data_IF_562549752481
#
_entry.id   IF_562549752481
#
_cell.length_a   1.000
_cell.length_b   1.000
_cell.length_c   1.000
_cell.angle_alpha   90.00
_cell.angle_beta   90.00
_cell.angle_gamma   90.00
#
_symmetry.space_group_name_H-M   'P 1'
#
loop_
_entity.id
_entity.type
_entity.pdbx_description
1 polymer ?
#
# COMPACT_ATOMS: atom_id res chain seq x y z
N UNK A 1 -51.03 -46.43 -47.36
CA UNK A 1 -50.82 -44.89 -47.35
C UNK A 1 -49.50 -45.08 -46.82
N UNK A 2 -48.23 -44.54 -47.51
CA UNK A 2 -47.38 -44.81 -47.82
C UNK A 2 -46.78 -43.59 -46.71
N UNK A 3 -45.36 -43.82 -46.46
CA UNK A 3 -44.71 -42.97 -45.86
C UNK A 3 -43.94 -41.93 -46.97
N UNK A 4 -43.54 -40.77 -46.28
CA UNK A 4 -42.94 -39.90 -47.05
C UNK A 4 -41.51 -39.25 -46.36
N UNK A 5 -40.55 -39.96 -47.20
CA UNK A 5 -39.32 -39.39 -46.44
C UNK A 5 -39.24 -37.93 -46.87
N UNK A 6 -38.16 -36.85 -45.93
CA UNK A 6 -37.64 -36.22 -45.78
C UNK A 6 -36.09 -36.34 -46.16
N UNK A 7 -35.52 -35.37 -47.47
CA UNK A 7 -34.79 -35.51 -47.62
C UNK A 7 -34.14 -34.45 -46.77
N UNK A 8 -32.89 -35.01 -45.23
CA UNK A 8 -32.20 -33.86 -44.56
C UNK A 8 -31.10 -32.86 -45.79
N UNK A 9 -30.79 -32.00 -45.90
CA UNK A 9 -29.74 -31.26 -46.47
C UNK A 9 -29.29 -30.51 -45.59
N UNK A 10 -27.86 -30.66 -45.54
CA UNK A 10 -27.13 -30.46 -44.70
C UNK A 10 -26.61 -29.02 -45.42
N UNK A 11 -27.01 -27.74 -44.64
CA UNK A 11 -26.41 -26.22 -44.82
C UNK A 11 -24.65 -26.29 -44.15
N UNK A 12 -23.94 -26.84 -44.55
CA UNK A 12 -22.11 -26.26 -44.08
C UNK A 12 -22.14 -24.75 -44.64
N UNK A 13 -22.48 -23.91 -43.43
CA UNK A 13 -21.83 -22.48 -43.41
C UNK A 13 -20.32 -22.41 -43.00
N UNK A 14 -19.60 -22.20 -43.93
CA UNK A 14 -18.42 -21.92 -43.67
C UNK A 14 -18.08 -20.31 -43.65
N UNK A 15 -17.90 -20.30 -42.35
CA UNK A 15 -17.30 -19.21 -41.72
C UNK A 15 -15.62 -18.83 -41.89
N UNK A 16 -15.36 -18.16 -42.80
CA UNK A 16 -14.15 -17.89 -42.70
C UNK A 16 -13.28 -18.06 -41.24
N UNK A 17 -12.53 -17.94 -41.32
CA UNK A 17 -11.38 -17.83 -40.23
C UNK A 17 -10.70 -17.05 -40.65
N UNK A 18 -11.08 -15.80 -39.99
CA UNK A 18 -9.73 -14.65 -40.49
C UNK A 18 -8.84 -14.31 -39.22
N UNK A 19 -7.95 -15.50 -39.57
CA UNK A 19 -6.58 -16.10 -39.18
C UNK A 19 -5.85 -14.45 -39.00
N UNK A 20 -6.01 -12.90 -38.41
CA UNK A 20 -5.62 -12.09 -37.65
C UNK A 20 -4.33 -12.33 -37.17
N UNK A 21 -3.59 -13.31 -38.34
CA UNK A 21 -2.01 -13.16 -37.62
C UNK A 21 -1.56 -11.67 -36.90
N UNK A 22 -1.99 -11.63 -35.48
CA UNK A 22 -1.28 -10.68 -34.65
C UNK A 22 0.25 -10.68 -34.95
N UNK A 23 0.79 -10.17 -35.45
CA UNK A 23 2.35 -10.22 -35.30
C UNK A 23 2.62 -10.05 -33.82
N UNK A 24 3.08 -11.33 -33.06
CA UNK A 24 3.46 -11.05 -31.81
C UNK A 24 4.47 -10.44 -31.96
N UNK A 25 4.79 -8.96 -32.11
CA UNK A 25 5.75 -8.19 -31.75
C UNK A 25 6.92 -9.09 -30.32
N UNK A 26 8.20 -9.61 -30.81
CA UNK A 26 9.14 -10.31 -30.27
C UNK A 26 9.74 -9.44 -29.88
N UNK A 27 9.32 -8.26 -29.11
CA UNK A 27 10.36 -6.83 -28.54
C UNK A 27 11.64 -7.93 -27.71
N UNK A 28 10.73 -8.18 -26.61
CA UNK A 28 11.82 -8.29 -25.25
C UNK A 28 13.02 -9.61 -25.69
N UNK A 29 12.46 -10.53 -26.71
CA UNK A 29 13.19 -11.77 -27.09
C UNK A 29 14.58 -10.96 -28.38
N UNK A 30 14.31 -9.97 -29.01
CA UNK A 30 15.04 -9.61 -29.39
C UNK A 30 16.21 -8.80 -29.01
N UNK A 31 15.61 -8.09 -27.77
CA UNK A 31 16.69 -7.31 -27.10
C UNK A 31 17.36 -7.48 -26.23
N UNK A 32 17.11 -9.54 -25.45
CA UNK A 32 17.66 -9.54 -24.85
C UNK A 32 18.34 -10.74 -25.39
N UNK A 33 18.13 -10.95 -26.97
CA UNK A 33 19.41 -11.98 -27.56
C UNK A 33 18.52 -13.35 -27.45
N UNK A 34 17.28 -13.84 -27.24
CA UNK A 34 16.68 -14.61 -26.67
C UNK A 34 16.38 -15.45 -25.42
N UNK A 35 17.51 -14.57 -24.60
CA UNK A 35 17.68 -14.66 -23.72
C UNK A 35 16.63 -14.52 -22.86
N UNK A 36 16.16 -15.15 -21.17
CA UNK A 36 15.40 -15.06 -20.60
C UNK A 36 15.85 -13.87 -19.45
N UNK A 37 17.25 -13.09 -19.42
CA UNK A 37 18.00 -12.51 -19.07
C UNK A 37 17.97 -11.43 -19.89
N UNK A 38 17.80 -10.26 -19.19
CA UNK A 38 17.85 -8.67 -19.57
C UNK A 38 18.87 -7.58 -18.51
N UNK A 39 20.26 -8.17 -19.06
CA UNK A 39 21.74 -7.64 -18.37
C UNK A 39 21.72 -6.08 -18.85
N UNK A 40 21.77 -4.97 -18.21
CA UNK A 40 22.30 -3.58 -18.70
C UNK A 40 22.01 -3.02 -19.65
N UNK A 41 20.18 -3.11 -19.42
CA UNK A 41 19.58 -2.81 -20.80
C UNK A 41 18.56 -1.67 -20.44
N UNK A 42 18.68 -0.64 -21.98
CA UNK A 42 17.95 0.47 -21.87
C UNK A 42 16.27 -0.19 -22.93
N UNK A 43 15.49 0.00 -22.42
CA UNK A 43 14.52 -1.02 -22.98
C UNK A 43 12.79 0.04 -23.18
N UNK A 44 12.27 0.20 -24.15
CA UNK A 44 11.25 0.64 -24.24
C UNK A 44 9.90 -0.03 -24.64
N UNK A 45 9.51 -0.92 -24.03
CA UNK A 45 7.86 -1.48 -24.47
C UNK A 45 7.23 -0.85 -24.61
N UNK A 46 6.92 -0.32 -26.33
CA UNK A 46 5.89 0.69 -26.88
C UNK A 46 5.46 0.18 -27.53
N UNK A 47 5.10 -1.27 -27.42
CA UNK A 47 3.80 -2.29 -28.34
C UNK A 47 3.06 -2.93 -27.43
N UNK A 48 1.94 -3.27 -27.50
CA UNK A 48 1.53 -4.04 -27.01
C UNK A 48 2.04 -5.94 -27.17
N UNK A 49 1.95 -6.47 -25.79
CA UNK A 49 2.67 -7.59 -25.76
C UNK A 49 3.80 -7.64 -26.16
N UNK A 50 5.20 -6.95 -25.82
CA UNK A 50 5.85 -6.29 -25.83
C UNK A 50 7.21 -7.49 -25.30
N UNK A 51 6.57 -7.80 -24.08
CA UNK A 51 7.44 -8.54 -23.48
C UNK A 51 6.91 -10.45 -24.17
N UNK A 52 6.86 -10.91 -24.83
CA UNK A 52 7.06 -12.05 -25.88
C UNK A 52 6.70 -13.10 -24.59
N UNK A 53 7.67 -13.67 -24.56
CA UNK A 53 7.91 -14.43 -23.71
C UNK A 53 8.08 -14.32 -21.45
N UNK A 54 7.80 -15.60 -20.87
CA UNK A 54 8.18 -15.76 -19.67
C UNK A 54 8.66 -17.05 -19.62
N UNK A 55 9.90 -17.11 -17.87
CA UNK A 55 10.36 -16.12 -16.87
C UNK A 55 10.89 -14.97 -17.87
N UNK A 56 10.92 -13.66 -17.69
CA UNK A 56 12.14 -12.69 -18.01
C UNK A 56 12.69 -11.89 -16.61
N UNK A 57 14.17 -11.70 -16.72
CA UNK A 57 14.92 -11.01 -15.95
C UNK A 57 15.18 -10.08 -16.53
N UNK A 58 15.42 -9.06 -15.26
CA UNK A 58 15.75 -7.49 -15.70
C UNK A 58 16.91 -7.34 -14.61
N UNK A 59 18.17 -7.19 -15.05
CA UNK A 59 19.19 -7.19 -14.19
C UNK A 59 20.53 -6.02 -14.34
N UNK A 60 21.05 -5.56 -13.12
CA UNK A 60 22.05 -4.79 -13.22
C UNK A 60 21.64 -3.11 -13.20
N UNK A 61 22.45 -2.18 -14.11
CA UNK A 61 22.05 -1.11 -14.96
C UNK A 61 20.92 -0.63 -15.93
N UNK A 62 19.61 -1.51 -15.64
CA UNK A 62 19.04 -1.65 -16.30
C UNK A 62 17.67 -0.26 -16.64
N UNK A 63 17.48 0.12 -17.50
CA UNK A 63 15.93 0.48 -17.50
C UNK A 63 14.96 0.32 -18.76
N UNK A 64 13.47 0.36 -17.99
CA UNK A 64 12.60 -0.09 -18.79
C UNK A 64 11.54 1.38 -18.59
N UNK A 65 11.11 1.69 -20.14
CA UNK A 65 9.82 1.91 -19.97
C UNK A 65 8.92 1.64 -20.75
N UNK A 66 7.61 1.61 -19.61
CA UNK A 66 6.64 0.86 -20.54
C UNK A 66 5.69 2.25 -20.89
N UNK A 67 5.39 2.02 -21.99
CA UNK A 67 5.27 2.79 -23.03
C UNK A 67 3.56 2.37 -23.44
N UNK A 68 3.52 1.02 -23.77
CA UNK A 68 2.04 0.71 -24.58
C UNK A 68 1.37 0.11 -23.22
N UNK A 69 0.41 0.08 -23.57
CA UNK A 69 -0.84 -0.59 -22.90
C UNK A 69 -0.47 -2.07 -23.10
N UNK A 70 -0.83 -3.07 -22.05
CA UNK A 70 -0.46 -4.54 -22.43
C UNK A 70 1.02 -4.92 -22.46
N UNK A 71 1.92 -4.46 -22.75
CA UNK A 71 3.23 -4.37 -22.65
C UNK A 71 3.70 -6.03 -22.04
N UNK A 72 3.20 -5.96 -20.97
CA UNK A 72 3.21 -7.23 -19.86
C UNK A 72 1.78 -7.60 -20.08
N UNK A 73 1.63 -8.95 -21.08
CA UNK A 73 0.43 -9.07 -21.35
C UNK A 73 -0.09 -10.58 -20.77
N UNK A 74 0.43 -11.18 -19.73
CA UNK A 74 0.33 -12.44 -19.80
C UNK A 74 0.01 -12.92 -18.13
N UNK A 75 -1.43 -13.16 -17.90
CA UNK A 75 -1.75 -13.56 -16.32
C UNK A 75 -1.02 -14.20 -15.52
N UNK A 76 -0.13 -15.62 -15.81
CA UNK A 76 0.59 -16.29 -15.00
C UNK A 76 2.09 -15.69 -15.64
N UNK A 77 2.73 -14.66 -16.29
CA UNK A 77 3.61 -14.50 -16.29
C UNK A 77 4.57 -14.29 -15.28
N UNK A 78 5.88 -13.99 -15.10
CA UNK A 78 6.81 -14.04 -14.24
C UNK A 78 8.13 -13.30 -14.80
N UNK A 79 8.03 -12.39 -13.77
CA UNK A 79 9.25 -10.77 -14.16
C UNK A 79 9.88 -10.51 -13.40
N UNK A 80 10.77 -10.72 -13.22
CA UNK A 80 12.09 -10.12 -12.07
C UNK A 80 12.41 -8.93 -12.51
N UNK A 81 12.68 -7.82 -11.50
CA UNK A 81 13.79 -6.98 -11.69
C UNK A 81 14.70 -6.49 -10.49
N UNK A 82 16.23 -6.99 -10.68
CA UNK A 82 17.31 -7.10 -9.90
C UNK A 82 17.82 -6.23 -9.99
N UNK A 83 18.43 -5.77 -9.04
CA UNK A 83 20.16 -4.93 -8.95
C UNK A 83 19.15 -3.28 -8.90
N UNK A 84 20.27 -2.27 -9.38
CA UNK A 84 19.55 -1.06 -9.66
C UNK A 84 18.52 -0.70 -11.26
N UNK A 85 18.06 -1.65 -11.43
CA UNK A 85 16.63 -1.41 -12.36
C UNK A 85 15.69 -0.27 -12.00
N UNK A 86 15.29 0.75 -12.80
CA UNK A 86 14.60 1.48 -12.79
C UNK A 86 13.76 1.50 -14.06
N UNK A 87 12.57 1.37 -13.77
CA UNK A 87 10.97 0.98 -14.36
C UNK A 87 10.06 2.45 -14.16
N UNK A 88 9.81 2.67 -15.46
CA UNK A 88 8.65 3.67 -15.68
C UNK A 88 7.42 3.04 -16.19
N UNK A 89 6.53 3.08 -15.60
CA UNK A 89 5.02 2.87 -15.88
C UNK A 89 4.34 3.76 -16.47
N UNK A 90 4.50 4.05 -17.50
CA UNK A 90 3.51 5.20 -18.42
C UNK A 90 2.93 5.20 -19.12
N UNK A 91 2.15 3.77 -19.29
CA UNK A 91 0.95 3.64 -19.65
C UNK A 91 -0.07 2.79 -18.90
N UNK A 92 -1.59 2.71 -19.22
CA UNK A 92 -2.50 2.06 -18.17
C UNK A 92 -2.61 0.65 -18.90
N UNK A 93 -2.36 -0.29 -17.92
CA UNK A 93 -2.39 -2.07 -18.32
C UNK A 93 -0.71 -2.46 -18.66
N UNK A 94 -0.14 -1.61 -18.38
CA UNK A 94 1.30 -2.06 -18.33
C UNK A 94 1.97 -2.70 -18.25
N UNK A 95 1.54 -3.04 -16.59
CA UNK A 95 2.22 -4.52 -16.02
C UNK A 95 0.69 -5.03 -15.65
N UNK A 96 0.07 -5.59 -16.71
CA UNK A 96 -1.36 -6.12 -16.47
C UNK A 96 -0.96 -8.18 -16.23
N UNK A 97 -1.46 -8.32 -14.93
CA UNK A 97 -2.08 -9.43 -14.15
C UNK A 97 -0.26 -10.12 -14.46
N UNK A 98 -0.31 -11.25 -14.07
CA UNK A 98 1.56 -12.08 -13.76
C UNK A 98 1.92 -11.64 -12.10
N UNK A 99 2.98 -12.34 -12.09
CA UNK A 99 4.13 -11.74 -10.97
C UNK A 99 5.05 -10.76 -11.04
N UNK A 100 5.34 -9.84 -10.60
CA UNK A 100 6.17 -8.95 -10.54
C UNK A 100 7.63 -8.95 -9.42
N UNK A 101 8.55 -9.52 -9.71
CA UNK A 101 9.48 -9.67 -8.22
C UNK A 101 10.78 -8.62 -8.40
N UNK A 102 10.72 -7.75 -7.20
CA UNK A 102 11.42 -6.79 -6.75
C UNK A 102 12.57 -7.46 -5.85
N UNK A 103 13.74 -7.96 -6.47
CA UNK A 103 14.79 -8.23 -5.63
C UNK A 103 16.42 -7.80 -5.82
N UNK A 104 17.03 -8.07 -4.63
CA UNK A 104 18.74 -8.06 -4.48
C UNK A 104 19.09 -8.44 -5.52
N UNK A 105 20.19 -8.17 -6.59
CA UNK A 105 21.16 -8.50 -7.26
C UNK A 105 22.05 -9.50 -6.68
N UNK A 106 22.50 -10.97 -7.40
CA UNK A 106 23.42 -11.87 -6.60
C UNK A 106 24.89 -11.12 -6.43
N UNK A 107 24.83 -10.32 -7.53
CA UNK A 107 26.74 -9.71 -7.15
C UNK A 107 26.71 -8.53 -6.18
N UNK A 108 25.62 -7.79 -5.18
CA UNK A 108 25.63 -7.66 -3.96
C UNK A 108 25.61 -6.45 -3.28
N UNK A 109 25.85 -5.64 -4.16
CA UNK A 109 26.04 -4.11 -3.91
C UNK A 109 24.82 -3.27 -3.12
N UNK A 110 24.92 -2.89 -1.69
CA UNK A 110 24.05 -3.06 -0.68
C UNK A 110 23.40 -0.99 -1.27
N UNK A 111 23.85 -0.31 -2.26
CA UNK A 111 23.35 0.82 -3.06
C UNK A 111 22.23 0.33 -3.89
N UNK A 112 22.38 -0.80 -4.47
CA UNK A 112 21.78 -1.17 -5.25
C UNK A 112 19.95 -1.31 -5.31
N UNK A 113 19.14 -0.59 -6.04
CA UNK A 113 17.55 -0.59 -5.55
C UNK A 113 17.08 -0.69 -7.00
N UNK A 114 15.48 -1.08 -6.78
CA UNK A 114 14.94 -1.33 -7.95
C UNK A 114 13.77 -0.31 -7.30
N UNK A 115 13.71 0.42 -8.50
CA UNK A 115 12.70 2.00 -8.60
C UNK A 115 11.51 1.10 -9.76
N UNK A 116 10.29 1.58 -9.31
CA UNK A 116 9.42 1.36 -9.99
C UNK A 116 8.52 2.68 -9.83
N UNK A 117 8.73 3.79 -10.70
CA UNK A 117 7.46 4.84 -10.96
C UNK A 117 6.31 4.31 -11.66
N UNK A 118 5.43 4.10 -10.71
CA UNK A 118 3.94 4.09 -11.99
C UNK A 118 3.41 5.77 -12.12
N UNK A 119 2.96 6.21 -13.61
CA UNK A 119 2.96 7.17 -13.78
C UNK A 119 1.26 7.13 -14.52
N UNK A 120 0.83 5.89 -14.87
CA UNK A 120 -0.60 6.39 -15.12
C UNK A 120 -1.67 5.35 -14.45
N UNK A 121 -2.60 5.80 -14.54
CA UNK A 121 -3.76 5.10 -14.24
C UNK A 121 -4.22 3.43 -14.56
N UNK A 122 -4.68 2.47 -13.94
CA UNK A 122 -3.84 0.88 -13.90
C UNK A 122 -2.92 0.92 -14.60
N UNK A 123 -1.79 1.50 -14.12
CA UNK A 123 -0.64 1.04 -14.54
C UNK A 123 0.20 -0.25 -14.08
N UNK A 124 -0.50 -0.27 -13.18
CA UNK A 124 -0.34 -2.43 -12.56
C UNK A 124 -1.95 -2.23 -12.31
N UNK A 125 -2.35 -3.73 -13.13
CA UNK A 125 -3.73 -4.16 -13.15
C UNK A 125 -3.72 -5.50 -12.84
N UNK A 126 -4.57 -5.70 -11.79
CA UNK A 126 -4.85 -7.66 -11.32
C UNK A 126 -3.35 -8.37 -11.34
N UNK A 127 -2.23 -7.65 -10.94
CA UNK A 127 -0.89 -8.15 -10.81
C UNK A 127 -0.45 -8.55 -9.10
N UNK A 128 0.32 -9.65 -8.90
CA UNK A 128 1.06 -9.42 -7.89
C UNK A 128 2.44 -8.75 -7.82
N UNK A 129 2.68 -7.88 -7.03
CA UNK A 129 3.66 -7.74 -6.93
C UNK A 129 4.34 -7.50 -5.62
N UNK A 130 5.60 -8.22 -6.02
CA UNK A 130 6.71 -8.80 -4.40
C UNK A 130 7.68 -8.09 -4.39
N UNK A 131 7.89 -7.12 -3.22
CA UNK A 131 8.92 -6.34 -3.19
C UNK A 131 9.81 -7.63 -1.97
N UNK A 132 10.69 -8.05 -2.55
CA UNK A 132 11.43 -9.32 -1.54
C UNK A 132 12.60 -8.37 -0.13
N UNK A 133 12.59 -9.07 1.05
CA UNK A 133 13.76 -8.63 1.57
C UNK A 133 15.06 -8.13 0.97
N UNK A 134 15.57 -6.37 1.66
CA UNK A 134 17.15 -6.76 0.30
C UNK A 134 17.22 -6.36 -0.58
N UNK A 135 16.02 -6.01 -1.32
CA UNK A 135 15.91 -5.76 -2.65
C UNK A 135 15.69 -4.19 -2.64
N UNK A 136 15.72 -3.52 -1.80
CA UNK A 136 15.72 -1.81 -1.40
C UNK A 136 14.82 -1.56 -2.02
N UNK A 137 13.27 -1.97 -2.40
CA UNK A 137 12.89 -1.20 -3.86
C UNK A 137 12.18 -0.40 -3.42
N UNK A 138 11.47 0.83 -4.32
CA UNK A 138 10.96 1.83 -4.16
C UNK A 138 9.99 1.90 -4.83
N UNK A 139 8.67 1.49 -4.60
CA UNK A 139 8.06 2.00 -5.77
C UNK A 139 6.84 2.94 -5.43
N UNK A 140 6.51 4.33 -6.25
CA UNK A 140 6.30 5.05 -6.51
C UNK A 140 4.78 5.16 -7.25
N UNK A 141 3.50 5.33 -6.46
CA UNK A 141 2.18 5.78 -7.28
C UNK A 141 2.22 6.75 -7.21
N UNK A 142 2.05 6.99 -8.18
CA UNK A 142 1.83 8.87 -8.80
C UNK A 142 1.42 9.21 -9.62
N UNK A 143 0.04 8.56 -9.74
CA UNK A 143 -1.52 8.33 -10.37
C UNK A 143 -2.33 7.52 -9.77
N UNK A 144 -3.80 8.20 -9.66
CA UNK A 144 -4.60 7.68 -9.20
C UNK A 144 -5.09 6.66 -10.00
N UNK A 145 -5.07 5.54 -9.22
CA UNK A 145 -5.10 3.99 -9.87
C UNK A 145 -4.45 3.47 -10.35
N UNK A 146 -3.30 3.96 -9.90
CA UNK A 146 -2.02 3.20 -10.37
C UNK A 146 -1.59 1.72 -9.62
N UNK A 147 -2.34 1.74 -9.35
CA UNK A 147 -2.61 -0.18 -8.97
C UNK A 147 -3.91 -0.24 -8.91
N UNK A 148 -4.37 -1.31 -9.69
CA UNK A 148 -5.96 -1.72 -9.68
C UNK A 148 -5.96 -3.30 -9.42
N UNK A 149 -6.25 -3.77 -8.57
CA UNK A 149 -6.43 -5.07 -7.76
C UNK A 149 -5.36 -5.45 -7.65
N UNK A 150 -5.05 -7.13 -7.89
CA UNK A 150 -3.87 -7.84 -7.29
C UNK A 150 -3.57 -7.96 -6.12
N UNK A 151 -2.32 -8.49 -5.50
CA UNK A 151 -2.23 -8.87 -4.38
C UNK A 151 -0.64 -8.18 -4.32
N UNK A 152 -0.29 -7.44 -3.31
CA UNK A 152 0.54 -6.25 -3.02
C UNK A 152 1.70 -6.91 -1.59
N UNK A 153 2.98 -7.29 -2.00
CA UNK A 153 3.59 -7.88 -0.73
C UNK A 153 4.89 -7.05 -0.57
N UNK A 154 5.56 -5.69 0.33
CA UNK A 154 6.61 -5.14 0.70
C UNK A 154 7.17 -5.58 1.70
N UNK A 155 8.78 -6.36 1.58
CA UNK A 155 9.18 -7.16 2.66
C UNK A 155 10.38 -6.11 3.07
N UNK A 156 11.37 -6.41 3.51
CA UNK A 156 11.82 -5.90 4.55
C UNK A 156 13.08 -5.02 3.68
N UNK A 157 13.25 -3.66 4.37
CA UNK A 157 14.02 -2.72 3.30
C UNK A 157 13.34 -1.73 2.07
N UNK A 158 11.96 -2.35 1.99
CA UNK A 158 11.39 -2.23 0.84
C UNK A 158 10.48 -0.57 1.36
N UNK A 159 10.18 0.34 0.28
CA UNK A 159 9.36 1.57 0.32
C UNK A 159 8.27 1.62 -0.72
N UNK A 160 7.41 1.56 0.14
CA UNK A 160 6.07 2.58 -0.86
C UNK A 160 5.54 3.57 -0.52
N UNK A 161 6.06 4.28 -1.72
CA UNK A 161 4.90 5.73 -1.85
C UNK A 161 3.47 5.84 -2.87
N UNK A 162 2.66 6.12 -1.64
CA UNK A 162 1.37 6.66 -2.55
C UNK A 162 1.40 8.32 -2.37
N UNK A 163 1.62 8.51 -3.61
CA UNK A 163 2.12 9.95 -4.04
C UNK A 163 0.92 10.58 -4.46
N UNK A 164 -0.45 9.75 -5.08
CA UNK A 164 -1.71 10.06 -5.75
C UNK A 164 -3.15 9.88 -4.72
N UNK A 165 -3.89 10.12 -5.06
CA UNK A 165 -5.33 9.74 -4.09
C UNK A 165 -5.47 8.77 -4.72
N UNK A 166 -6.23 7.96 -4.32
CA UNK A 166 -6.34 6.22 -4.34
C UNK A 166 -5.47 5.83 -5.25
N UNK A 167 -4.14 5.78 -4.76
CA UNK A 167 -3.00 5.36 -5.76
C UNK A 167 -3.27 3.71 -5.62
N UNK A 168 -3.57 3.40 -4.80
CA UNK A 168 -3.74 2.06 -4.77
C UNK A 168 -5.48 1.72 -4.78
N UNK A 169 -6.31 0.62 -5.71
CA UNK A 169 -7.46 0.85 -5.82
C UNK A 169 -7.79 -0.89 -6.03
N UNK A 170 -8.78 -0.97 -5.31
CA UNK A 170 -9.22 -2.22 -5.21
C UNK A 170 -8.28 -3.77 -4.95
N UNK A 171 -6.88 -3.20 -4.29
CA UNK A 171 -5.78 -4.63 -4.25
C UNK A 171 -6.82 -5.70 -2.81
N UNK A 172 -6.10 -7.00 -3.33
CA UNK A 172 -6.96 -7.75 -2.65
C UNK A 172 -6.33 -7.98 -1.50
N UNK A 173 -5.18 -7.52 -1.16
CA UNK A 173 -4.45 -7.65 -0.23
C UNK A 173 -3.05 -6.77 -0.26
N UNK A 174 -2.78 -5.87 0.61
CA UNK A 174 -1.47 -5.40 0.99
C UNK A 174 -0.47 -5.46 1.97
N UNK A 175 0.13 -6.55 2.28
CA UNK A 175 1.04 -6.57 3.13
C UNK A 175 2.47 -5.96 3.55
N UNK A 176 2.91 -5.55 4.46
CA UNK A 176 4.07 -4.44 4.78
C UNK A 176 4.47 -5.40 5.67
N UNK A 177 5.86 -5.89 5.64
CA UNK A 177 6.39 -6.64 6.52
C UNK A 177 7.85 -5.90 6.79
N UNK A 178 8.88 -5.15 7.73
CA UNK A 178 9.70 -4.56 7.98
C UNK A 178 9.91 -3.31 6.56
N UNK A 179 8.76 -3.21 6.47
CA UNK A 179 8.78 -2.22 4.99
C UNK A 179 8.09 -0.99 5.57
N UNK A 180 8.72 0.75 4.64
CA UNK A 180 7.98 1.73 5.13
C UNK A 180 7.39 1.67 4.18
N UNK A 181 5.90 2.37 4.67
CA UNK A 181 4.50 3.00 3.76
C UNK A 181 4.79 4.65 3.76
N UNK A 182 4.37 5.30 2.50
CA UNK A 182 4.79 6.98 2.77
C UNK A 182 2.99 7.09 2.36
N UNK A 183 2.26 7.89 2.75
CA UNK A 183 0.83 8.04 2.55
C UNK A 183 1.18 9.87 2.29
N UNK A 184 1.31 10.15 0.96
CA UNK A 184 1.91 11.41 0.70
C UNK A 184 0.75 12.09 -0.07
N UNK A 185 -0.35 11.60 -0.04
CA UNK A 185 -1.89 12.11 -0.96
C UNK A 185 -2.79 12.40 0.06
N UNK A 186 -3.53 12.98 -0.04
CA UNK A 186 -5.08 13.07 0.73
C UNK A 186 -5.80 11.79 -0.48
N UNK A 187 -6.49 11.04 0.40
CA UNK A 187 -7.03 9.71 0.20
C UNK A 187 -5.95 8.43 -0.05
N UNK A 188 -5.01 8.72 0.37
CA UNK A 188 -3.73 7.76 0.24
C UNK A 188 -4.22 6.49 0.40
N UNK A 189 -5.21 6.27 1.40
CA UNK A 189 -5.82 5.21 1.88
C UNK A 189 -6.73 5.05 2.34
N UNK A 190 -8.22 4.65 1.63
CA UNK A 190 -9.44 4.81 2.18
C UNK A 190 -10.01 3.14 2.08
N UNK A 191 -11.59 3.16 1.71
CA UNK A 191 -11.94 2.34 1.56
C UNK A 191 -12.08 1.36 0.50
N UNK A 192 -11.65 1.97 -0.27
CA UNK A 192 -11.55 1.37 -1.60
C UNK A 192 -10.11 0.52 -1.77
N UNK A 193 -9.15 1.34 -1.12
CA UNK A 193 -7.49 0.70 -1.30
C UNK A 193 -7.48 -0.74 -1.52
N UNK A 194 -8.32 -1.21 0.00
CA UNK A 194 -7.88 -2.72 -0.14
C UNK A 194 -9.29 -3.25 0.32
N UNK A 195 -9.66 -4.44 -0.70
CA UNK A 195 -10.68 -5.60 -0.35
C UNK A 195 -10.74 -5.57 1.57
N UNK A 196 -10.29 -5.67 2.46
CA UNK A 196 -10.13 -6.08 3.48
C UNK A 196 -8.99 -5.19 4.16
N UNK A 197 -8.86 -5.28 5.59
CA UNK A 197 -7.62 -4.60 6.22
C UNK A 197 -6.12 -5.08 5.60
N UNK A 198 -5.71 -3.69 5.34
CA UNK A 198 -4.12 -3.90 4.99
C UNK A 198 -3.83 -4.35 6.36
N UNK A 199 -1.99 -5.20 6.17
CA UNK A 199 -1.58 -5.39 6.82
C UNK A 199 -0.14 -5.14 7.09
N UNK A 200 0.42 -4.72 8.23
CA UNK A 200 1.25 -4.01 9.22
C UNK A 200 1.99 -4.68 9.54
N UNK A 201 3.05 -5.13 9.74
CA UNK A 201 4.19 -5.99 10.46
C UNK A 201 5.59 -6.22 10.76
N UNK A 202 6.26 -6.88 11.71
CA UNK A 202 7.66 -6.45 11.79
C UNK A 202 7.91 -5.09 12.68
N UNK A 203 9.02 -4.26 12.23
CA UNK A 203 9.37 -3.43 12.39
C UNK A 203 8.89 -2.20 11.48
N UNK A 204 7.41 -2.15 10.65
CA UNK A 204 6.96 -1.45 9.55
C UNK A 204 6.59 -0.52 10.26
N UNK A 205 7.02 0.89 9.38
CA UNK A 205 6.61 1.96 9.32
C UNK A 205 5.70 2.60 8.32
N UNK A 206 4.23 3.33 9.08
CA UNK A 206 3.52 4.22 8.00
C UNK A 206 3.94 5.48 8.59
N UNK A 207 4.53 6.61 7.92
CA UNK A 207 4.45 8.00 7.57
C UNK A 207 2.75 8.42 6.93
N UNK A 208 2.41 9.55 7.84
CA UNK A 208 1.16 9.48 7.19
C UNK A 208 1.59 11.41 7.01
N UNK A 209 1.84 12.20 5.71
CA UNK A 209 2.43 13.00 5.56
C UNK A 209 1.32 14.29 4.73
N UNK A 210 0.11 13.57 4.61
CA UNK A 210 -0.96 14.96 3.93
C UNK A 210 -2.09 14.63 4.86
N UNK A 211 -2.39 16.15 4.44
CA UNK A 211 -4.12 15.93 5.07
C UNK A 211 -5.39 14.87 4.35
N UNK A 212 -5.79 14.49 5.56
CA UNK A 212 -6.66 13.32 4.60
C UNK A 212 -6.39 12.32 4.19
N UNK A 213 -4.95 12.09 4.27
CA UNK A 213 -4.63 10.83 3.80
C UNK A 213 -4.80 9.53 4.34
N UNK A 214 -5.88 9.23 5.68
CA UNK A 214 -6.60 7.84 5.46
C UNK A 214 -8.06 8.85 6.17
N UNK A 215 -8.98 8.54 5.49
CA UNK A 215 -10.25 9.05 5.22
C UNK A 215 -11.16 7.45 5.15
N UNK A 216 -10.83 6.32 5.49
CA UNK A 216 -11.09 5.03 5.58
C UNK A 216 -10.62 3.72 5.78
N UNK A 217 -11.33 2.67 5.29
CA UNK A 217 -10.22 1.42 5.24
C UNK A 217 -10.08 1.27 6.65
N UNK A 218 -9.56 -0.07 6.64
CA UNK A 218 -8.77 -0.72 7.70
C UNK A 218 -7.26 -0.81 7.95
N UNK A 219 -6.32 -0.48 8.58
CA UNK A 219 -4.93 -0.88 8.99
C UNK A 219 -4.87 -1.74 10.33
N UNK A 220 -4.09 -2.48 9.82
CA UNK A 220 -4.14 -3.84 10.93
C UNK A 220 -2.22 -3.41 11.61
N UNK A 221 -2.11 -2.35 12.63
CA UNK A 221 -0.46 -2.73 12.86
C UNK A 221 -0.37 -3.38 14.10
N UNK A 222 0.84 -4.25 13.70
CA UNK A 222 1.19 -5.37 14.28
C UNK A 222 2.81 -4.92 14.66
N UNK A 223 3.19 -6.26 15.59
CA UNK A 223 4.44 -6.15 16.09
C UNK A 223 4.96 -4.71 16.59
N UNK A 224 6.31 -4.69 15.90
CA UNK A 224 6.77 -3.61 16.63
C UNK A 224 6.51 -2.15 16.09
N UNK A 225 5.17 -2.54 14.73
CA UNK A 225 5.31 -1.23 14.07
C UNK A 225 5.00 -0.28 14.48
N UNK A 226 5.24 1.08 13.78
CA UNK A 226 4.94 2.58 14.20
C UNK A 226 4.14 3.02 13.06
N UNK A 227 3.15 3.93 13.23
CA UNK A 227 2.40 5.12 12.83
C UNK A 227 3.05 6.45 12.71
N UNK A 228 3.11 7.36 12.20
CA UNK A 228 3.56 8.79 11.80
C UNK A 228 2.94 9.64 11.61
N UNK A 229 2.21 10.31 12.76
CA UNK A 229 1.35 11.16 11.98
C UNK A 229 2.31 12.27 11.67
N UNK A 230 2.24 13.33 10.77
CA UNK A 230 3.32 14.16 10.06
C UNK A 230 2.65 15.32 10.03
N UNK A 231 1.55 15.44 8.98
CA UNK A 231 0.34 16.51 8.64
C UNK A 231 -0.55 16.57 9.59
N UNK A 232 -1.24 17.66 10.08
CA UNK A 232 -2.39 18.28 10.61
C UNK A 232 -3.71 17.33 9.69
N UNK A 233 -4.86 17.39 10.12
CA UNK A 233 -6.21 16.59 9.50
C UNK A 233 -5.71 14.83 9.03
N UNK A 234 -4.79 14.48 9.16
CA UNK A 234 -4.12 13.27 8.30
C UNK A 234 -5.11 12.55 8.59
N UNK A 235 -5.83 12.03 9.46
CA UNK A 235 -6.93 11.11 9.79
C UNK A 235 -8.31 11.23 10.60
N UNK A 236 -9.34 11.33 9.30
CA UNK A 236 -10.35 11.65 9.63
C UNK A 236 -11.56 10.48 9.15
N UNK A 237 -11.20 9.42 8.85
CA UNK A 237 -11.48 7.81 9.48
C UNK A 237 -10.80 6.81 9.35
N UNK A 238 -11.71 5.96 8.93
CA UNK A 238 -10.96 4.40 9.22
C UNK A 238 -10.66 3.97 10.82
N UNK A 239 -10.19 2.47 10.26
CA UNK A 239 -10.12 2.13 11.33
C UNK A 239 -8.29 1.69 11.61
N UNK A 240 -7.62 2.05 12.39
CA UNK A 240 -6.36 1.78 13.10
C UNK A 240 -6.26 0.80 13.97
N UNK A 241 -5.95 -0.45 13.87
CA UNK A 241 -5.48 -1.69 14.96
C UNK A 241 -4.79 -1.91 15.30
N UNK A 242 -4.06 -1.27 16.12
CA UNK A 242 -2.89 -1.89 16.95
C UNK A 242 -2.68 -2.87 17.96
N UNK A 243 -1.72 -3.84 17.58
CA UNK A 243 -1.73 -5.06 18.28
C UNK A 243 0.04 -4.88 18.50
N UNK A 244 0.62 -5.73 19.29
CA UNK A 244 1.68 -6.33 19.78
C UNK A 244 2.33 -5.08 20.24
N UNK A 245 3.44 -4.53 20.13
CA UNK A 245 4.14 -3.36 20.79
C UNK A 245 4.11 -2.25 19.77
N UNK A 246 3.17 -1.86 19.50
CA UNK A 246 3.19 -0.58 18.07
C UNK A 246 3.07 0.22 18.53
N UNK A 247 2.81 1.52 17.96
CA UNK A 247 2.79 2.37 18.51
C UNK A 247 2.16 3.49 17.02
N UNK A 248 1.12 4.45 17.92
CA UNK A 248 1.08 5.74 17.13
C UNK A 248 1.58 6.70 17.79
N UNK A 249 2.44 7.59 16.95
CA UNK A 249 3.00 8.99 17.27
C UNK A 249 1.98 9.92 16.80
N UNK A 250 1.46 10.91 17.26
CA UNK A 250 0.73 11.92 16.13
C UNK A 250 2.12 13.28 16.99
N UNK A 251 2.25 13.66 15.85
CA UNK A 251 3.68 14.76 15.95
C UNK A 251 3.12 16.07 15.31
N UNK A 252 1.55 15.86 14.44
CA UNK A 252 1.35 16.90 13.97
C UNK A 252 0.25 17.90 15.03
N UNK A 253 -0.29 18.66 14.69
CA UNK A 253 -1.39 19.47 15.40
C UNK A 253 -2.76 19.17 14.82
N UNK A 254 -4.13 18.68 15.14
CA UNK A 254 -5.23 18.07 14.98
C UNK A 254 -4.73 16.71 13.84
N UNK A 255 -3.94 16.05 14.21
CA UNK A 255 -3.71 14.78 13.18
C UNK A 255 -4.23 13.86 13.20
N UNK A 256 -5.33 13.77 13.97
CA UNK A 256 -6.63 13.12 14.33
C UNK A 256 -8.10 14.38 14.18
N UNK A 257 -8.49 13.97 13.65
CA UNK A 257 -10.22 14.93 13.20
C UNK A 257 -11.53 14.45 13.15
N UNK A 258 -11.31 13.36 12.46
CA UNK A 258 -12.45 12.29 12.08
C UNK A 258 -13.17 11.96 13.60
N UNK A 259 -14.46 12.96 13.72
CA UNK A 259 -15.42 12.50 15.34
C UNK A 259 -15.64 10.92 15.19
N UNK A 260 -16.86 10.70 14.38
CA UNK A 260 -16.83 9.13 15.01
C UNK A 260 -16.57 8.43 13.62
N UNK A 261 -16.14 8.17 12.56
CA UNK A 261 -15.56 7.85 11.49
C UNK A 261 -14.15 7.15 11.92
N UNK A 262 -13.17 7.84 12.36
CA UNK A 262 -11.77 7.50 12.53
C UNK A 262 -11.77 6.75 14.04
N UNK A 263 -10.99 5.59 14.19
CA UNK A 263 -11.33 5.08 14.86
C UNK A 263 -9.81 4.45 14.98
N UNK A 264 -9.51 4.05 16.44
CA UNK A 264 -8.25 3.81 16.61
C UNK A 264 -8.50 3.15 17.90
N UNK A 265 -7.50 1.74 17.46
CA UNK A 265 -7.89 0.60 18.98
C UNK A 265 -6.72 0.03 19.02
N UNK A 266 -6.18 0.42 20.15
CA UNK A 266 -5.23 -0.36 20.83
C UNK A 266 -5.13 -1.19 21.98
N UNK A 267 -4.21 -2.79 21.42
CA UNK A 267 -4.95 -3.84 21.93
C UNK A 267 -3.14 -3.59 22.89
N UNK A 268 -3.26 -4.62 23.90
CA UNK A 268 -2.28 -5.39 24.82
C UNK A 268 -0.74 -5.27 24.36
N UNK A 269 -0.50 -4.10 24.86
CA UNK A 269 1.02 -4.14 24.72
C UNK A 269 1.53 -2.88 23.76
N UNK A 270 0.54 -2.41 23.27
CA UNK A 270 0.74 -0.80 22.37
C UNK A 270 0.71 0.57 23.31
N UNK A 271 1.00 1.50 22.16
CA UNK A 271 1.57 2.84 22.64
C UNK A 271 1.01 3.62 21.90
N UNK A 272 -0.32 4.85 22.53
CA UNK A 272 -0.53 6.20 21.62
C UNK A 272 0.79 7.19 22.51
N UNK A 273 1.33 8.05 21.94
CA UNK A 273 1.80 9.10 21.87
C UNK A 273 1.50 10.23 21.30
N UNK A 274 0.72 11.33 22.15
CA UNK A 274 0.43 12.44 21.62
C UNK A 274 1.30 13.59 21.52
N UNK A 275 2.05 13.90 21.06
CA UNK A 275 3.08 14.72 20.94
C UNK A 275 3.25 16.27 20.29
N UNK A 276 2.08 16.39 20.06
CA UNK A 276 1.20 17.74 19.23
C UNK A 276 0.27 18.73 19.74
N UNK A 277 0.42 19.94 19.92
CA UNK A 277 -0.54 21.16 20.50
C UNK A 277 -1.95 20.54 19.66
N UNK A 278 -3.46 19.98 20.13
CA UNK A 278 -4.14 19.39 20.11
C UNK A 278 -4.41 18.26 18.91
N UNK A 279 -3.18 17.16 18.91
CA UNK A 279 -3.02 16.44 18.26
C UNK A 279 -4.21 15.60 17.78
N UNK A 280 -4.76 15.77 19.21
CA UNK A 280 -6.24 14.36 18.74
C UNK A 280 -7.18 15.79 18.77
N UNK A 281 -7.63 16.28 17.98
CA UNK A 281 -9.16 17.09 18.04
C UNK A 281 -10.42 16.29 17.70
N UNK A 282 -10.42 15.00 17.29
CA UNK A 282 -11.34 14.11 17.29
C UNK A 282 -11.28 12.56 17.51
N UNK A 283 -11.97 11.80 16.68
CA UNK A 283 -11.94 10.06 16.72
C UNK A 283 -12.27 9.52 18.03
N UNK A 284 -12.46 8.52 17.98
CA UNK A 284 -12.55 7.06 18.74
C UNK A 284 -11.06 6.47 19.18
N UNK A 285 -10.48 6.92 20.02
CA UNK A 285 -9.30 6.07 20.89
C UNK A 285 -9.45 5.38 22.10
N UNK A 286 -9.48 3.81 21.53
CA UNK A 286 -10.00 2.79 22.40
C UNK A 286 -8.90 2.03 22.95
N UNK A 287 -8.76 2.13 24.56
CA UNK A 287 -7.35 1.33 24.78
C UNK A 287 -7.58 0.50 25.90
N UNK A 288 -7.11 -0.92 25.58
CA UNK A 288 -7.41 -2.15 26.00
C UNK A 288 -6.07 -3.23 26.19
N UNK A 289 -5.85 -2.72 27.74
CA UNK A 289 -4.43 -3.07 28.34
C UNK A 289 -3.18 -2.60 27.51
N UNK A 290 -3.32 -0.98 27.08
CA UNK A 290 -2.20 -0.16 26.44
C UNK A 290 -1.98 0.97 27.32
N UNK A 291 -0.93 1.94 26.31
CA UNK A 291 -0.65 3.06 27.01
C UNK A 291 -1.15 3.97 26.05
N UNK A 292 -1.85 5.11 26.81
CA UNK A 292 -1.79 6.53 26.43
C UNK A 292 -0.77 7.24 27.00
N UNK A 293 0.08 8.19 26.42
CA UNK A 293 0.66 8.95 27.07
C UNK A 293 0.65 10.44 25.67
N UNK A 294 0.18 11.87 27.53
CA UNK A 294 -0.39 12.99 26.70
C UNK A 294 0.66 13.78 26.84
N UNK A 295 2.01 13.85 26.18
CA UNK A 295 3.20 14.84 26.22
C UNK A 295 3.14 16.46 25.75
N UNK A 296 2.28 16.63 25.45
CA UNK A 296 1.88 18.08 24.36
C UNK A 296 0.89 18.85 25.53
N UNK A 297 0.72 19.87 25.72
CA UNK A 297 -0.21 20.99 26.31
C UNK A 297 -1.12 21.19 25.59
N UNK A 298 -2.02 21.00 25.88
CA UNK A 298 -3.82 20.74 24.80
C UNK A 298 -3.45 19.77 24.19
N UNK A 299 -3.06 18.97 24.11
CA UNK A 299 -2.61 17.13 23.46
C UNK A 299 -4.12 16.81 22.67
N UNK A 300 -4.65 16.89 23.80
CA UNK A 300 -6.25 16.29 23.88
C UNK A 300 -6.91 17.26 23.32
N UNK A 301 -7.85 17.63 22.30
CA UNK A 301 -8.78 18.86 22.94
C UNK A 301 -9.67 18.61 22.47
N UNK A 302 -10.24 17.59 21.52
CA UNK A 302 -11.47 16.71 21.39
C UNK A 302 -11.75 15.25 21.33
N UNK A 303 -12.36 14.67 20.58
CA UNK A 303 -12.13 12.97 20.52
C UNK A 303 -13.33 12.06 22.15
N UNK A 304 -12.77 10.91 21.38
CA UNK A 304 -13.48 10.18 22.80
C UNK A 304 -12.59 8.84 23.23
N UNK A 305 -11.95 9.68 24.66
CA UNK A 305 -10.85 8.13 25.04
C UNK A 305 -11.31 7.20 25.66
N UNK A 306 -11.51 6.02 25.57
CA UNK A 306 -12.18 5.00 26.26
C UNK A 306 -10.68 4.42 26.46
N UNK A 307 -10.43 4.48 27.92
CA UNK A 307 -9.02 3.91 28.76
C UNK A 307 -9.76 2.96 29.10
N UNK A 308 -9.58 1.42 29.14
CA UNK A 308 -10.13 0.03 29.35
C UNK A 308 -9.14 -0.81 29.93
N UNK A 309 -9.91 -1.89 30.56
CA UNK A 309 -9.15 -2.60 31.31
C UNK A 309 -7.52 -2.28 32.22
N UNK A 310 -6.47 -2.75 32.36
CA UNK A 310 -5.54 -2.23 32.40
C UNK A 310 -4.11 -1.46 31.91
N UNK A 311 -5.10 -0.66 30.99
CA UNK A 311 -4.60 0.19 30.70
C UNK A 311 -4.33 1.78 30.83
N UNK A 312 -3.19 2.43 30.66
CA UNK A 312 -2.58 3.41 31.11
C UNK A 312 -2.94 4.85 30.63
N UNK A 313 -2.70 5.42 30.91
CA UNK A 313 -2.90 7.41 30.38
C UNK A 313 -2.51 8.29 31.38
N UNK A 314 -0.80 8.41 30.95
CA UNK A 314 -0.40 9.57 31.68
C UNK A 314 -0.98 10.65 30.56
N UNK A 315 -0.81 11.70 31.60
CA UNK A 315 -1.22 13.05 31.68
C UNK A 315 0.41 14.05 31.90
N UNK A 316 1.32 14.05 30.77
CA UNK A 316 2.78 14.73 31.47
C UNK A 316 2.72 16.11 30.99
N UNK A 317 2.20 16.16 30.22
CA UNK A 317 2.10 18.28 30.22
C UNK A 317 1.13 18.81 31.10
N UNK A 318 1.46 19.68 30.94
CA UNK A 318 0.47 20.98 31.70
C UNK A 318 -0.93 21.09 30.83
N UNK A 319 -2.12 21.10 31.10
CA UNK A 319 -3.37 21.44 30.65
C UNK A 319 -3.64 19.89 28.99
N UNK A 320 -2.68 18.92 29.43
CA UNK A 320 -2.40 18.25 28.57
C UNK A 320 -4.05 17.25 28.12
N UNK A 321 -5.39 17.67 28.57
CA UNK A 321 -6.14 17.71 28.20
C UNK A 321 -7.26 19.01 27.87
N UNK A 322 -7.88 19.59 27.53
CA UNK A 322 -8.74 20.75 27.55
C UNK A 322 -10.48 20.35 26.93
N UNK A 323 -10.30 19.46 26.40
CA UNK A 323 -11.91 18.84 25.64
C UNK A 323 -11.97 17.83 25.37
N UNK A 324 -13.19 16.99 24.85
CA UNK A 324 -13.37 15.42 24.56
C UNK A 324 -14.10 15.01 25.71
N UNK A 325 -13.87 13.31 25.71
CA UNK A 325 -14.24 12.69 26.62
C UNK A 325 -13.25 11.42 27.01
N UNK A 326 -13.65 11.86 28.00
CA UNK A 326 -12.33 10.44 28.84
C UNK A 326 -13.20 9.44 29.65
N UNK A 327 -13.11 8.15 29.13
CA UNK A 327 -13.94 7.10 30.04
C UNK A 327 -12.83 6.31 30.52
N UNK A 328 -12.89 6.03 31.76
CA UNK A 328 -11.71 5.08 32.04
C UNK A 328 -12.57 4.09 32.75
N UNK A 329 -12.40 2.82 32.45
CA UNK A 329 -13.40 1.98 33.41
C UNK A 329 -12.09 0.44 33.15
N UNK A 330 -13.10 -0.38 34.45
CA UNK A 330 -11.77 -1.66 34.33
C UNK A 330 -11.09 -1.06 35.67
N UNK A 331 -10.04 -2.02 35.41
CA UNK A 331 -9.03 -1.34 36.69
C UNK A 331 -7.94 -0.35 36.07
N UNK A 332 -8.40 0.27 34.92
CA UNK A 332 -7.33 1.56 34.33
C UNK A 332 -6.79 2.27 35.17
N UNK A 333 -5.61 3.09 34.58
CA UNK A 333 -4.93 4.28 36.07
C UNK A 333 -5.23 5.36 34.99
N UNK A 334 -5.60 6.18 35.22
CA UNK A 334 -5.26 7.63 34.74
C UNK A 334 -4.09 8.64 35.41
N UNK A 335 -3.12 8.62 35.71
CA UNK A 335 -1.73 9.62 35.56
C UNK A 335 -1.57 10.97 35.49
N UNK A 336 -2.18 11.84 36.24
CA UNK A 336 -1.92 13.63 36.20
C UNK A 336 -0.86 13.91 36.83
N UNK A 337 -0.17 13.74 35.97
CA UNK A 337 1.55 14.56 36.21
C UNK A 337 1.92 15.89 36.29
N UNK A 338 0.68 16.96 34.85
CA UNK A 338 0.71 17.86 34.45
C UNK A 338 -0.14 18.85 35.34
N UNK A 339 0.03 20.65 35.80
CA UNK A 339 -0.91 21.36 36.33
C UNK A 339 -2.06 21.49 35.55
N UNK A 340 -3.26 21.06 35.94
CA UNK A 340 -4.32 21.46 35.53
C UNK A 340 -4.41 20.25 34.07
N UNK A 341 -4.09 19.06 34.80
CA UNK A 341 -3.94 18.28 33.94
C UNK A 341 -5.27 17.92 32.50
N UNK A 342 -6.54 17.95 32.95
CA UNK A 342 -7.54 17.85 33.07
C UNK A 342 -8.56 19.07 33.00
#
# INVERSE_FOLDING_TARGET
MTSKSFPCTSLLMLFPLSLLSISVHAGISTDCGGSSYCTNKVIDANSEGYIDKTPVYFLGDSKLTVSASQAFNNQSGIYEFRGNTNVDVNASLGLNGGTYTLRKDSNGNTSDKVVISVNAEDGILDARLVALEGSNAVVNLNQEGAINGGNQVFNAGTTLNINASNGIYGSDSLILTDATLNLNATEAFDSTTVSNAASIKGGSSVNVNASDAITGGQLNIQDASKVNINSGGSISGGTLLFTGESELNVQASSGVTGEDTAKQIFQKGTTLNVNALNGIAGGNQILNDATLNVNATSGISGGKQIIAQQSVMNLNADQAVTGGVISAKGNSTVNAYGDAAI
#
